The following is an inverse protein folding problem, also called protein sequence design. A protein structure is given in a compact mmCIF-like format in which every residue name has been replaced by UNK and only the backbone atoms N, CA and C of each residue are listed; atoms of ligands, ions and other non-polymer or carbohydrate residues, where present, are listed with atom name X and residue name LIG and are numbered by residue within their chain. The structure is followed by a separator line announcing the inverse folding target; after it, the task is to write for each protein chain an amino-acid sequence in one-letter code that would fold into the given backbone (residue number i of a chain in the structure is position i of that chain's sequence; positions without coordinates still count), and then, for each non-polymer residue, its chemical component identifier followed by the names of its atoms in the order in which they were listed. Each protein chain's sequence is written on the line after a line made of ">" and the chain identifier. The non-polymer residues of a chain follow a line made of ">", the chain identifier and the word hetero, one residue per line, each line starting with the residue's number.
data_IF_406547809302
#
_entry.id   IF_406547809302
#
_cell.length_a   1.000
_cell.length_b   1.000
_cell.length_c   1.000
_cell.angle_alpha   90.00
_cell.angle_beta   90.00
_cell.angle_gamma   90.00
#
_symmetry.space_group_name_H-M   'P 1'
#
loop_
_entity.id
_entity.type
_entity.pdbx_description
1 polymer ?
#
# COMPACT_ATOMS: atom_id res chain seq x y z
N UNK A 1 -0.43 -20.01 -0.42
CA UNK A 1 -0.94 -18.25 1.00
C UNK A 1 0.18 -17.73 1.91
N UNK A 2 1.28 -19.00 2.84
CA UNK A 2 1.73 -18.43 4.42
C UNK A 2 2.65 -17.74 3.76
N UNK A 3 3.67 -18.11 3.09
CA UNK A 3 4.77 -17.12 2.22
C UNK A 3 4.48 -15.52 1.87
N UNK A 4 3.15 -15.38 1.14
CA UNK A 4 2.83 -14.26 0.58
C UNK A 4 2.12 -13.18 2.02
N UNK A 5 1.81 -13.82 2.99
CA UNK A 5 1.19 -13.18 3.94
C UNK A 5 2.91 -12.79 4.96
N UNK A 6 3.67 -13.72 5.08
CA UNK A 6 4.81 -13.20 5.83
C UNK A 6 5.63 -12.11 4.73
N UNK A 7 5.67 -12.58 3.86
CA UNK A 7 6.36 -11.32 2.43
C UNK A 7 5.73 -9.92 2.95
N UNK A 8 3.70 -10.12 3.30
CA UNK A 8 3.07 -9.14 3.25
C UNK A 8 3.29 -8.28 4.52
N UNK A 9 3.50 -8.62 5.62
CA UNK A 9 4.21 -8.43 6.96
C UNK A 9 5.02 -7.66 7.01
N UNK A 10 6.01 -8.27 6.41
CA UNK A 10 7.43 -7.69 6.19
C UNK A 10 7.72 -6.38 5.29
N UNK A 11 6.98 -6.25 4.03
CA UNK A 11 6.64 -5.22 3.30
C UNK A 11 5.83 -3.94 3.87
N UNK A 12 5.06 -4.32 4.81
CA UNK A 12 4.07 -3.40 5.60
C UNK A 12 4.58 -2.73 6.93
N UNK A 13 5.65 -4.04 7.77
CA UNK A 13 6.11 -3.72 8.88
C UNK A 13 6.93 -2.49 9.16
N UNK A 14 8.06 -3.10 7.74
CA UNK A 14 9.31 -2.78 8.29
C UNK A 14 9.30 -1.18 7.97
N UNK A 15 8.60 -0.48 6.82
CA UNK A 15 8.35 1.04 6.81
C UNK A 15 7.32 1.46 8.02
N UNK A 16 6.63 0.83 8.53
CA UNK A 16 5.84 1.47 9.36
C UNK A 16 7.39 1.40 10.95
N UNK A 17 7.81 0.13 11.00
CA UNK A 17 9.15 0.79 12.21
C UNK A 17 9.58 1.43 11.96
N UNK A 18 10.30 1.41 11.01
CA UNK A 18 11.07 3.03 10.41
C UNK A 18 10.56 4.03 10.68
N UNK A 19 9.59 4.22 10.44
CA UNK A 19 9.13 5.79 10.40
C UNK A 19 8.52 6.26 11.64
N UNK A 20 8.19 4.88 12.63
CA UNK A 20 7.82 5.27 13.91
C UNK A 20 9.52 5.40 14.98
N UNK A 21 10.46 4.30 14.55
CA UNK A 21 11.54 4.57 15.72
C UNK A 21 11.97 5.73 15.04
N UNK A 22 11.72 6.41 13.73
CA UNK A 22 12.79 7.81 13.28
C UNK A 22 12.07 8.89 14.14
N UNK A 23 10.76 9.09 14.19
CA UNK A 23 9.99 9.65 15.20
C UNK A 23 10.24 10.02 16.54
N UNK A 24 9.99 9.01 17.08
CA UNK A 24 10.50 8.41 18.65
C UNK A 24 11.89 8.99 19.16
N UNK A 25 12.76 9.02 17.75
CA UNK A 25 14.80 9.18 18.50
C UNK A 25 14.75 10.33 17.46
N UNK A 26 13.73 11.80 17.22
CA UNK A 26 13.86 12.80 16.88
C UNK A 26 14.47 12.69 15.80
N UNK A 27 14.63 11.81 14.84
CA UNK A 27 15.50 12.02 13.67
C UNK A 27 14.82 12.56 12.38
N UNK A 28 15.81 13.41 11.42
CA UNK A 28 15.26 14.41 10.89
C UNK A 28 15.25 13.50 9.19
N UNK A 29 13.88 13.67 8.51
CA UNK A 29 13.59 13.66 7.45
C UNK A 29 14.65 12.65 6.31
N UNK A 30 15.95 13.16 6.74
CA UNK A 30 17.10 12.31 5.66
C UNK A 30 17.15 10.86 6.24
N UNK A 31 16.85 10.82 7.81
CA UNK A 31 17.04 9.19 8.47
C UNK A 31 16.56 8.30 8.27
N UNK A 32 16.13 7.62 9.35
CA UNK A 32 15.08 6.33 9.23
C UNK A 32 14.00 6.84 8.79
N UNK A 33 12.97 7.89 9.17
CA UNK A 33 12.00 8.53 8.40
C UNK A 33 12.09 8.51 7.04
N UNK A 34 13.13 8.70 6.41
CA UNK A 34 13.01 8.98 5.08
C UNK A 34 13.61 7.27 4.33
N UNK A 35 14.07 6.37 5.12
CA UNK A 35 14.74 5.00 4.61
C UNK A 35 12.84 4.49 4.61
N UNK A 36 12.08 4.82 5.99
CA UNK A 36 10.88 4.13 5.62
C UNK A 36 10.32 4.48 4.90
N UNK A 37 10.04 5.85 4.31
CA UNK A 37 8.87 6.27 3.29
C UNK A 37 9.78 5.65 1.89
N UNK A 38 10.64 5.90 1.51
CA UNK A 38 11.32 4.99 0.34
C UNK A 38 10.61 3.66 0.21
N UNK A 39 10.93 2.93 1.52
CA UNK A 39 10.65 1.45 1.72
C UNK A 39 8.84 1.01 1.19
N UNK A 40 8.20 2.59 1.41
CA UNK A 40 6.96 2.36 1.06
C UNK A 40 6.67 2.52 -0.22
N UNK A 41 7.56 2.51 -1.12
CA UNK A 41 7.65 2.76 -2.69
C UNK A 41 7.64 1.38 -3.18
N UNK A 42 8.60 0.48 -2.76
CA UNK A 42 8.61 -0.90 -2.47
C UNK A 42 7.34 -1.87 -2.12
N UNK A 43 7.14 -1.53 -0.79
CA UNK A 43 5.75 -2.03 -0.06
C UNK A 43 4.41 -1.99 -1.55
N UNK A 44 4.04 -0.59 -2.22
CA UNK A 44 3.30 -0.35 -3.40
C UNK A 44 3.52 -1.31 -4.32
N UNK A 45 4.74 -1.45 -4.77
CA UNK A 45 5.31 -2.49 -5.48
C UNK A 45 4.92 -4.09 -5.56
N UNK A 46 5.08 -4.30 -4.29
CA UNK A 46 4.99 -5.49 -4.08
C UNK A 46 3.23 -5.64 -3.75
N UNK A 47 2.38 -5.16 -3.01
CA UNK A 47 1.10 -5.46 -3.18
C UNK A 47 0.55 -4.76 -4.42
N UNK A 48 0.47 -4.08 -5.69
CA UNK A 48 0.26 -4.35 -7.05
C UNK A 48 0.64 -5.72 -7.47
N UNK A 49 1.45 -6.02 -7.69
CA UNK A 49 2.08 -7.79 -8.24
C UNK A 49 1.46 -8.96 -7.38
N UNK A 50 1.55 -8.48 -6.32
CA UNK A 50 0.77 -9.87 -5.93
C UNK A 50 -0.70 -9.53 -5.62
N UNK A 51 -1.52 -8.44 -5.61
CA UNK A 51 -3.01 -8.30 -5.58
C UNK A 51 -2.76 -8.56 -7.32
N UNK A 52 -2.73 -8.10 -8.20
CA UNK A 52 -2.79 -8.52 -9.59
C UNK A 52 -3.31 -10.47 -9.77
N UNK A 53 -1.28 -10.89 -9.37
CA UNK A 53 -1.23 -12.25 -9.32
C UNK A 53 -2.75 -12.92 -8.51
N UNK A 54 -2.81 -12.54 -7.27
CA UNK A 54 -4.29 -13.03 -6.99
C UNK A 54 -5.54 -12.87 -7.79
N UNK A 55 -5.83 -11.75 -8.09
CA UNK A 55 -6.59 -11.60 -8.70
C UNK A 55 -6.52 -12.31 -10.37
N UNK A 56 -6.24 -12.30 -10.90
CA UNK A 56 -5.69 -13.42 -12.56
C UNK A 56 -6.16 -14.67 -11.43
N UNK A 57 -5.79 -15.31 -10.71
CA UNK A 57 -5.67 -16.56 -9.69
C UNK A 57 -7.18 -16.93 -9.82
N UNK A 58 -7.87 -15.74 -9.14
CA UNK A 58 -9.27 -16.16 -8.43
C UNK A 58 -10.46 -14.65 -8.81
N UNK A 59 -10.70 -15.11 -9.98
CA UNK A 59 -10.93 -13.60 -11.37
C UNK A 59 -11.97 -13.89 -10.35
N UNK A 60 -13.72 -14.23 -9.88
CA UNK A 60 -14.49 -13.82 -9.26
C UNK A 60 -14.36 -13.65 -7.74
N UNK A 61 -13.58 -13.32 -7.34
CA UNK A 61 -13.26 -12.89 -6.01
C UNK A 61 -13.51 -11.25 -5.83
N UNK A 62 -14.75 -11.06 -5.48
CA UNK A 62 -15.39 -9.20 -5.15
C UNK A 62 -14.64 -8.57 -4.23
N UNK A 63 -13.81 -9.34 -3.35
CA UNK A 63 -12.86 -8.56 -2.44
C UNK A 63 -11.61 -7.74 -3.23
N UNK A 64 -11.42 -8.94 -4.36
CA UNK A 64 -9.73 -8.55 -4.82
C UNK A 64 -10.17 -7.41 -6.62
N UNK A 65 -11.39 -7.84 -6.64
CA UNK A 65 -12.04 -7.15 -7.75
C UNK A 65 -12.04 -5.49 -7.22
N UNK A 66 -12.31 -5.34 -6.20
CA UNK A 66 -12.43 -4.24 -5.05
C UNK A 66 -11.40 -3.88 -5.32
N UNK A 67 -9.93 -4.69 -4.77
CA UNK A 67 -9.05 -4.08 -4.63
C UNK A 67 -8.55 -3.61 -5.35
N UNK A 68 -8.85 -3.90 -6.42
CA UNK A 68 -8.14 -3.82 -8.02
C UNK A 68 -8.43 -2.34 -8.86
N UNK A 69 -9.67 -2.42 -8.24
CA UNK A 69 -10.39 -1.13 -9.04
C UNK A 69 -10.12 -0.20 -7.76
N UNK A 70 -9.92 -0.33 -6.81
CA UNK A 70 -9.53 0.98 -5.29
C UNK A 70 -7.92 1.55 -5.97
N UNK A 71 -7.55 0.71 -6.03
CA UNK A 71 -5.71 0.58 -6.85
C UNK A 71 -5.55 1.78 -8.15
N UNK A 72 -6.59 1.08 -8.89
CA UNK A 72 -6.91 1.45 -10.45
C UNK A 72 -7.55 3.51 -10.33
N UNK A 73 -8.29 3.16 -9.57
CA UNK A 73 -9.06 4.57 -9.51
C UNK A 73 -7.91 5.62 -8.49
N UNK A 74 -7.21 4.81 -7.53
CA UNK A 74 -6.23 5.99 -6.99
C UNK A 74 -5.08 6.61 -8.25
N UNK A 75 -4.35 6.07 -9.07
CA UNK A 75 -3.65 6.07 -9.79
C UNK A 75 -4.37 7.06 -10.43
N UNK A 76 -5.50 6.78 -11.16
CA UNK A 76 -5.75 7.65 -12.38
C UNK A 76 -7.12 9.02 -11.56
N UNK A 77 -7.29 9.14 -10.04
CA UNK A 77 -7.52 10.41 -9.93
C UNK A 77 -6.05 11.12 -9.09
N UNK A 78 -5.08 10.44 -8.90
CA UNK A 78 -3.29 10.85 -8.47
C UNK A 78 -3.40 11.99 -10.22
N UNK A 79 -3.34 11.00 -10.81
CA UNK A 79 -2.60 11.68 -12.50
C UNK A 79 -3.94 13.08 -13.11
N UNK A 80 -4.96 12.79 -12.56
CA UNK A 80 -6.10 13.71 -13.10
C UNK A 80 -5.78 14.77 -11.93
N UNK A 81 -5.53 14.74 -11.07
CA UNK A 81 -5.23 15.55 -10.24
C UNK A 81 -4.18 16.76 -10.50
N UNK A 82 -3.12 15.78 -11.00
CA UNK A 82 -1.84 16.09 -11.01
C UNK A 82 -1.70 17.17 -12.88
N UNK A 83 -2.36 16.97 -13.93
CA UNK A 83 -2.60 17.17 -14.81
C UNK A 83 -3.49 18.46 -15.13
N UNK A 84 -5.08 18.37 -14.60
CA UNK A 84 -6.02 19.03 -14.48
C UNK A 84 -6.71 19.76 -13.12
N UNK A 85 -6.30 19.56 -12.14
CA UNK A 85 -6.72 19.92 -11.21
C UNK A 85 -6.06 20.93 -10.14
N UNK A 86 -4.65 19.99 -10.06
CA UNK A 86 -3.84 20.58 -8.95
C UNK A 86 -4.04 21.16 -7.78
N UNK A 87 -5.30 20.83 -7.31
CA UNK A 87 -5.64 20.71 -6.26
C UNK A 87 -4.93 19.70 -4.72
N UNK A 88 -4.46 20.78 -3.45
CA UNK A 88 -3.29 20.69 -2.43
C UNK A 88 -4.39 19.13 -1.93
N UNK A 89 -5.70 19.43 -1.27
CA UNK A 89 -6.26 19.38 -0.78
C UNK A 89 -6.49 17.74 -1.33
N UNK A 90 -6.67 17.17 -2.59
CA UNK A 90 -6.79 15.58 -2.86
C UNK A 90 -5.42 15.37 -3.21
N UNK A 91 -4.53 15.96 -3.13
CA UNK A 91 -2.83 15.39 -2.88
C UNK A 91 -2.66 14.95 -1.81
N UNK A 92 -3.42 16.04 -0.32
CA UNK A 92 -3.17 15.64 0.96
C UNK A 92 -3.93 14.40 1.48
N UNK A 93 -4.94 13.90 0.75
CA UNK A 93 -6.29 13.01 0.80
C UNK A 93 -5.31 11.88 0.52
N UNK A 94 -5.00 11.88 -1.15
CA UNK A 94 -4.43 10.87 -2.01
C UNK A 94 -3.07 10.03 -0.70
N UNK A 95 -2.68 10.85 -0.48
CA UNK A 95 -1.24 10.55 0.79
C UNK A 95 -1.86 8.83 1.52
N UNK A 96 -3.08 9.45 1.88
CA UNK A 96 -3.22 8.55 3.19
C UNK A 96 -4.03 6.96 2.47
N UNK A 97 -4.57 7.13 1.15
CA UNK A 97 -4.87 6.15 0.31
C UNK A 97 -3.90 4.76 0.33
N UNK A 98 -2.78 4.75 -0.02
CA UNK A 98 -1.45 3.74 -0.18
C UNK A 98 -1.66 2.93 0.85
N UNK A 99 -1.87 3.48 2.50
CA UNK A 99 -1.96 2.62 3.66
C UNK A 99 -2.87 2.33 3.92
N UNK A 100 -4.28 2.85 3.51
CA UNK A 100 -5.42 1.97 3.88
C UNK A 100 -5.48 0.76 2.65
N UNK A 101 -4.97 0.81 1.60
CA UNK A 101 -5.05 -0.20 0.36
C UNK A 101 -4.19 -1.42 0.63
N UNK A 102 -2.80 -1.13 1.61
CA UNK A 102 -2.37 -2.05 2.23
C UNK A 102 -2.77 -2.35 3.30
N UNK A 103 -3.38 -2.24 4.33
CA UNK A 103 -4.44 -3.07 5.13
C UNK A 103 -5.21 -3.55 4.91
N UNK A 104 -6.12 -3.07 4.13
CA UNK A 104 -7.26 -4.15 3.04
C UNK A 104 -6.72 -5.19 2.35
N UNK A 105 -5.73 -5.68 1.51
CA UNK A 105 -5.03 -6.37 0.67
C UNK A 105 -4.59 -7.17 2.33
N UNK A 106 -4.08 -6.63 3.29
CA UNK A 106 -3.17 -7.56 4.56
C UNK A 106 -4.21 -8.31 4.93
N UNK A 107 -5.76 -8.14 4.98
CA UNK A 107 -7.42 -8.74 5.47
C UNK A 107 -7.55 -9.74 4.32
N UNK A 108 -7.28 -9.03 2.99
CA UNK A 108 -7.87 -10.18 2.31
C UNK A 108 -6.88 -11.78 2.05
N UNK A 109 -5.05 -10.97 2.34
CA UNK A 109 -4.31 -12.18 2.20
C UNK A 109 -4.32 -12.87 3.80
N UNK A 110 -4.97 -12.78 4.54
CA UNK A 110 -4.60 -13.34 6.11
C UNK A 110 -6.09 -14.47 5.89
N UNK A 111 -7.36 -13.66 5.47
CA UNK A 111 -8.42 -14.72 5.39
C UNK A 111 -8.07 -15.43 4.75
N UNK A 112 -7.55 -15.65 3.18
CA UNK A 112 -7.22 -16.68 2.31
C UNK A 112 -6.40 -17.73 2.93
N UNK A 113 -5.40 -17.16 4.09
CA UNK A 113 -4.57 -17.62 4.19
C UNK A 113 -5.06 -18.84 5.72
N UNK A 114 -6.09 -18.73 6.04
CA UNK A 114 -6.72 -19.16 7.45
C UNK A 114 -8.08 -19.62 6.89
N UNK A 115 -8.37 -19.57 5.72
CA UNK A 115 -9.33 -20.92 4.93
C UNK A 115 -8.79 -21.61 4.34
#
# INVERSE_FOLDING_TARGET
>A
MKNINYLNYFFIGIPTLLILLGYLTNQSFGNLVGYGLLFTILTGLFQVIIGTKMSIHEPKDKMLQIYIISVILFFAIWLFNGLFLSSDILYFILLFIPPVLAIYLSIIIYKKRNK
#
